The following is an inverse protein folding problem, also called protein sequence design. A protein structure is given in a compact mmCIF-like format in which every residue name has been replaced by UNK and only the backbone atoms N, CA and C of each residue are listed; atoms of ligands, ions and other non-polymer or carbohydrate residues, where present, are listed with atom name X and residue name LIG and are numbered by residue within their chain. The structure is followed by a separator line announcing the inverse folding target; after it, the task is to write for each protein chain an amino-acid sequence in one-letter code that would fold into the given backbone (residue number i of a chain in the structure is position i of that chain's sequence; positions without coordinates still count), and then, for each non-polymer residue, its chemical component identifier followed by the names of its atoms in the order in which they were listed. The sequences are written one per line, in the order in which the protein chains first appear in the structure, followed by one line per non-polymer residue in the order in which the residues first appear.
data_IF_923854633549
#
_entry.id   IF_923854633549
#
_cell.length_a   1.000
_cell.length_b   1.000
_cell.length_c   1.000
_cell.angle_alpha   90.00
_cell.angle_beta   90.00
_cell.angle_gamma   90.00
#
_symmetry.space_group_name_H-M   'P 1'
#
loop_
_entity.id
_entity.type
_entity.pdbx_description
1 polymer ?
#
# COMPACT_ATOMS: atom_id res chain seq x y z
N UNK A 1 -7.87 2.62 10.83
CA UNK A 1 -8.40 2.02 9.28
C UNK A 1 -9.53 1.45 8.72
N UNK A 2 -9.48 0.29 8.18
CA UNK A 2 -10.98 -0.07 7.77
C UNK A 2 -12.21 -0.50 8.23
N UNK A 3 -11.52 -1.98 9.14
CA UNK A 3 -12.87 -3.02 10.06
C UNK A 3 -11.42 -3.30 10.80
N UNK A 4 -12.31 -4.16 11.53
CA UNK A 4 -11.94 -5.52 12.37
C UNK A 4 -11.22 -6.32 11.47
N UNK A 5 -11.93 -6.98 10.21
CA UNK A 5 -11.91 -7.73 9.32
C UNK A 5 -10.44 -7.81 8.28
N UNK A 6 -10.20 -6.48 8.22
CA UNK A 6 -9.04 -5.89 7.52
C UNK A 6 -7.47 -6.30 8.19
N UNK A 7 -8.06 -5.86 9.61
CA UNK A 7 -6.76 -6.05 10.30
C UNK A 7 -6.64 -7.59 10.90
N UNK A 8 -7.54 -8.10 11.19
CA UNK A 8 -7.26 -10.00 11.08
C UNK A 8 -6.80 -10.36 9.65
N UNK A 9 -7.19 -9.83 8.44
CA UNK A 9 -6.54 -10.16 7.20
C UNK A 9 -4.80 -10.28 7.46
N UNK A 10 -4.47 -9.01 7.75
CA UNK A 10 -3.05 -8.88 7.62
C UNK A 10 -2.57 -9.56 8.97
N UNK A 11 -3.16 -9.34 10.05
CA UNK A 11 -2.46 -10.26 11.41
C UNK A 11 -2.72 -12.05 10.79
N UNK A 12 -3.51 -12.44 10.04
CA UNK A 12 -3.44 -13.61 9.57
C UNK A 12 -2.43 -14.36 8.76
N UNK A 13 -2.05 -13.64 7.34
CA UNK A 13 -1.50 -13.24 6.21
C UNK A 13 -0.10 -13.65 6.93
N UNK A 14 0.28 -12.46 7.87
CA UNK A 14 1.71 -12.56 8.21
C UNK A 14 2.09 -13.83 9.43
N UNK A 15 0.95 -14.41 10.29
CA UNK A 15 1.00 -15.63 10.98
C UNK A 15 1.15 -16.38 10.01
N UNK A 16 0.68 -16.85 9.02
CA UNK A 16 1.13 -17.77 7.99
C UNK A 16 2.57 -17.96 7.51
N UNK A 17 3.26 -17.06 7.00
CA UNK A 17 4.43 -16.69 6.39
C UNK A 17 5.40 -16.67 7.67
N UNK A 18 5.04 -16.12 9.16
CA UNK A 18 5.69 -16.03 10.36
C UNK A 18 6.35 -17.96 10.32
N UNK A 19 5.09 -18.78 10.45
CA UNK A 19 4.87 -19.96 10.78
C UNK A 19 5.96 -20.86 9.46
N UNK A 20 6.04 -20.67 8.77
CA UNK A 20 6.67 -20.57 6.97
C UNK A 20 8.33 -20.56 7.14
N UNK A 21 8.42 -19.16 7.61
CA UNK A 21 9.61 -18.56 8.05
C UNK A 21 10.59 -19.49 9.29
N UNK A 22 9.99 -19.86 10.38
CA UNK A 22 10.22 -20.49 11.18
C UNK A 22 10.69 -22.15 11.15
N UNK A 23 9.54 -22.30 10.14
CA UNK A 23 10.12 -23.75 9.97
C UNK A 23 11.28 -24.01 9.17
N UNK A 24 11.49 -22.89 8.50
CA UNK A 24 12.61 -22.88 7.01
C UNK A 24 14.09 -22.60 7.96
N UNK A 25 14.30 -21.81 8.64
CA UNK A 25 15.13 -21.37 9.73
C UNK A 25 14.71 -20.82 10.71
N UNK A 26 14.88 -21.40 11.97
CA UNK A 26 14.63 -21.17 13.76
C UNK A 26 15.17 -19.78 13.75
N UNK A 27 14.23 -18.57 14.29
CA UNK A 27 15.11 -18.02 14.82
C UNK A 27 14.75 -16.89 13.81
N UNK A 28 14.99 -16.55 12.63
CA UNK A 28 15.29 -15.53 11.53
C UNK A 28 13.78 -15.11 11.27
N UNK A 29 13.40 -13.55 11.25
CA UNK A 29 12.25 -12.66 10.91
C UNK A 29 12.69 -12.08 9.89
N UNK A 30 13.00 -12.06 9.05
CA UNK A 30 13.89 -10.74 8.05
C UNK A 30 12.84 -11.21 7.05
N UNK A 31 11.92 -12.13 6.98
CA UNK A 31 11.14 -12.49 5.81
C UNK A 31 9.52 -11.90 6.02
N UNK A 32 9.59 -12.27 7.41
CA UNK A 32 7.98 -11.58 7.88
C UNK A 32 8.17 -10.50 8.13
N UNK A 33 9.19 -10.03 8.84
CA UNK A 33 9.60 -8.26 8.77
C UNK A 33 9.87 -7.40 7.50
N UNK A 34 10.14 -8.01 6.35
CA UNK A 34 9.70 -7.15 5.18
C UNK A 34 8.17 -7.62 4.35
N UNK A 35 7.92 -8.63 5.01
CA UNK A 35 6.43 -8.29 4.36
C UNK A 35 5.31 -7.79 5.26
N UNK A 36 5.39 -7.63 6.65
CA UNK A 36 4.66 -6.87 7.83
C UNK A 36 4.91 -5.29 7.13
N UNK A 37 6.12 -4.83 6.80
CA UNK A 37 6.32 -3.06 6.16
C UNK A 37 5.60 -2.72 5.07
N UNK A 38 5.75 -3.81 4.08
CA UNK A 38 5.57 -3.68 3.22
C UNK A 38 3.64 -4.23 2.42
N UNK A 39 3.16 -5.15 3.45
CA UNK A 39 1.87 -5.33 3.48
C UNK A 39 1.37 -4.67 3.92
N UNK A 40 1.46 -3.86 5.05
CA UNK A 40 0.90 -3.03 5.74
C UNK A 40 0.39 -1.50 5.11
N UNK A 41 1.88 -1.37 4.29
CA UNK A 41 1.56 -0.19 3.25
C UNK A 41 0.92 -0.27 2.34
N UNK A 42 0.81 -1.60 1.62
CA UNK A 42 -0.60 -1.34 0.39
C UNK A 42 -1.85 -1.86 0.79
N UNK A 43 -1.95 -2.06 1.86
CA UNK A 43 -3.23 -2.04 2.52
C UNK A 43 -3.44 -1.07 3.52
N UNK A 44 -2.78 0.18 4.28
CA UNK A 44 -3.15 0.96 4.50
C UNK A 44 -2.72 2.29 3.80
N UNK A 45 -3.41 2.34 2.65
CA UNK A 45 -3.38 3.44 1.27
C UNK A 45 -3.73 4.52 2.07
N UNK A 46 -3.64 5.85 1.67
CA UNK A 46 -4.15 6.83 1.95
C UNK A 46 -5.36 7.51 1.08
N UNK A 47 -6.75 6.71 0.97
CA UNK A 47 -7.20 7.06 0.00
C UNK A 47 -8.49 8.17 0.43
N UNK A 48 -9.55 8.82 -0.32
CA UNK A 48 -10.29 9.68 -0.25
C UNK A 48 -10.79 9.58 1.26
N UNK A 49 -11.75 8.48 1.55
CA UNK A 49 -12.32 8.06 2.55
C UNK A 49 -11.26 8.31 3.69
N UNK A 50 -10.29 7.87 3.84
CA UNK A 50 -9.06 7.90 4.80
C UNK A 50 -8.65 9.16 4.90
N UNK A 51 -8.60 10.27 3.68
CA UNK A 51 -8.23 11.91 4.28
C UNK A 51 -9.74 12.67 4.82
N UNK A 52 -10.41 11.95 4.52
CA UNK A 52 -12.18 12.27 4.95
C UNK A 52 -11.74 12.39 6.49
N UNK A 53 -11.76 10.96 6.87
CA UNK A 53 -11.71 10.55 7.77
C UNK A 53 -10.70 11.28 9.25
N UNK A 54 -9.48 11.98 8.50
CA UNK A 54 -8.69 12.45 9.10
C UNK A 54 -8.92 14.08 9.34
N UNK A 55 -9.77 14.46 8.42
CA UNK A 55 -10.12 15.83 8.43
C UNK A 55 -11.39 15.78 9.51
N UNK A 56 -12.00 14.87 10.09
CA UNK A 56 -12.79 15.00 10.63
C UNK A 56 -12.93 13.95 11.91
N UNK A 57 -11.77 13.32 12.26
CA UNK A 57 -11.53 12.28 13.39
C UNK A 57 -11.05 13.61 14.82
N UNK A 58 -11.43 15.17 14.64
CA UNK A 58 -10.80 16.29 15.42
C UNK A 58 -9.74 16.47 15.51
N UNK A 59 -8.53 15.56 15.02
CA UNK A 59 -7.37 16.10 15.13
C UNK A 59 -7.02 17.39 14.33
N UNK A 60 -7.48 17.28 13.15
CA UNK A 60 -7.60 18.50 12.23
C UNK A 60 -7.76 19.76 12.86
N UNK A 61 -9.07 19.97 13.42
CA UNK A 61 -9.33 20.87 14.54
C UNK A 61 -8.34 20.99 15.82
N UNK A 62 -8.30 20.20 16.41
CA UNK A 62 -7.12 20.42 17.17
C UNK A 62 -5.67 21.00 16.86
N UNK A 63 -5.53 20.65 15.70
CA UNK A 63 -4.14 21.68 15.39
C UNK A 63 -4.71 23.01 14.62
N UNK A 64 -5.40 22.76 14.12
CA UNK A 64 -5.84 24.58 13.67
C UNK A 64 -6.15 25.29 14.91
N UNK A 65 -6.44 24.84 15.88
CA UNK A 65 -7.08 25.75 17.18
C UNK A 65 -5.43 25.94 17.79
N UNK A 66 -4.48 24.71 17.69
CA UNK A 66 -2.61 25.51 18.48
C UNK A 66 -2.37 26.24 17.22
N UNK A 67 -2.56 26.39 15.84
CA UNK A 67 -1.82 26.75 14.84
C UNK A 67 -2.39 28.58 14.75
N UNK A 68 -3.49 28.58 14.85
CA UNK A 68 -4.30 29.60 14.60
C UNK A 68 -4.74 30.32 15.93
N UNK A 69 -4.94 31.53 16.51
CA UNK A 69 -6.02 32.23 17.38
C UNK A 69 -7.13 32.51 16.86
N UNK A 70 -6.89 32.47 15.57
CA UNK A 70 -8.64 32.56 14.82
C UNK A 70 -8.54 32.38 13.64
N UNK A 71 -9.67 32.17 12.94
CA UNK A 71 -9.54 31.85 11.56
C UNK A 71 -11.04 32.39 10.89
N UNK A 72 -11.31 33.53 9.64
CA UNK A 72 -12.55 33.99 9.51
C UNK A 72 -13.18 32.59 8.51
N UNK A 73 -13.02 32.08 7.67
CA UNK A 73 -13.04 30.78 6.96
C UNK A 73 -12.29 29.66 6.53
N UNK A 74 -12.87 28.71 6.51
CA UNK A 74 -12.10 27.72 5.56
C UNK A 74 -12.13 27.17 4.90
N UNK A 75 -10.82 27.21 3.83
CA UNK A 75 -11.23 26.53 2.30
C UNK A 75 -9.75 25.78 2.21
N UNK A 76 -11.01 24.68 1.08
CA UNK A 76 -9.57 23.75 0.68
C UNK A 76 -9.55 23.72 -0.60
N UNK A 77 -8.07 23.23 -1.20
CA UNK A 77 -8.07 23.35 -2.56
C UNK A 77 -7.88 22.06 -2.54
N UNK A 78 -8.90 21.27 -3.27
CA UNK A 78 -9.34 20.14 -3.80
C UNK A 78 -8.85 19.67 -5.30
N UNK A 79 -8.64 18.52 -5.85
CA UNK A 79 -8.34 18.27 -7.20
C UNK A 79 -9.51 16.79 -7.15
N UNK A 80 -10.47 16.50 -7.41
CA UNK A 80 -11.56 15.59 -6.81
C UNK A 80 -11.54 14.53 -8.20
N UNK A 81 -11.18 13.19 -8.41
CA UNK A 81 -11.11 13.14 -9.51
C UNK A 81 -12.13 12.55 -10.31
N UNK A 82 -13.31 12.77 -9.94
CA UNK A 82 -14.85 12.54 -10.57
C UNK A 82 -15.32 14.32 -11.36
N UNK A 83 -15.13 15.18 -10.59
CA UNK A 83 -15.36 16.15 -10.61
C UNK A 83 -14.46 17.65 -11.13
N UNK A 84 -12.91 17.08 -10.53
CA UNK A 84 -12.10 18.07 -11.27
C UNK A 84 -11.65 18.47 -12.46
N UNK A 85 -11.62 19.25 -12.27
CA UNK A 85 -10.66 20.44 -13.79
C UNK A 85 -9.74 19.60 -14.32
N UNK A 86 -9.80 19.31 -15.79
CA UNK A 86 -8.67 18.75 -16.32
C UNK A 86 -7.55 19.92 -16.74
N UNK A 87 -6.86 20.12 -17.13
CA UNK A 87 -6.09 21.41 -17.57
C UNK A 87 -6.12 20.80 -19.35
N UNK A 88 -5.43 21.90 -20.55
CA UNK A 88 -5.03 20.81 -21.37
C UNK A 88 -4.32 20.35 -22.02
N UNK A 89 -3.19 20.11 -20.86
CA UNK A 89 -2.03 18.67 -20.47
C UNK A 89 -2.90 17.57 -20.31
N UNK A 90 -3.88 17.71 -19.52
CA UNK A 90 -4.53 16.44 -19.05
C UNK A 90 -4.32 16.49 -17.48
N UNK A 91 -3.83 17.47 -17.05
CA UNK A 91 -3.28 17.62 -15.45
C UNK A 91 -4.45 17.70 -14.60
N UNK A 92 -4.53 16.83 -13.25
CA UNK A 92 -5.95 17.68 -12.34
C UNK A 92 -5.60 19.01 -11.92
N UNK A 93 -6.04 20.03 -12.24
CA UNK A 93 -6.79 21.44 -11.48
C UNK A 93 -7.11 21.63 -10.50
N UNK A 94 -6.60 21.92 -9.71
CA UNK A 94 -7.47 22.45 -8.29
C UNK A 94 -8.50 23.05 -8.32
N UNK A 95 -9.70 22.69 -7.41
CA UNK A 95 -10.38 23.88 -7.22
C UNK A 95 -10.51 24.32 -5.77
N UNK A 96 -11.53 25.51 -5.39
CA UNK A 96 -11.47 26.01 -4.35
C UNK A 96 -12.55 25.22 -4.00
N UNK A 97 -12.90 24.80 -2.61
CA UNK A 97 -14.04 24.44 -1.95
C UNK A 97 -14.24 24.94 -0.22
N UNK A 98 -15.34 25.86 -0.23
CA UNK A 98 -15.43 26.40 0.91
C UNK A 98 -16.17 25.83 2.18
N UNK A 99 -16.38 26.32 3.38
CA UNK A 99 -16.37 25.73 5.06
C UNK A 99 -17.31 24.76 4.61
N UNK A 100 -17.75 24.77 3.98
CA UNK A 100 -19.31 23.37 3.63
C UNK A 100 -18.60 21.71 3.46
N UNK A 101 -17.30 22.02 2.90
CA UNK A 101 -16.58 20.62 2.68
C UNK A 101 -16.37 20.04 4.04
N UNK A 102 -16.45 20.36 4.84
CA UNK A 102 -16.13 19.85 5.97
C UNK A 102 -17.61 18.72 6.45
N UNK A 103 -18.61 19.19 5.76
CA UNK A 103 -19.58 18.66 5.69
C UNK A 103 -19.76 17.28 5.00
N UNK A 104 -19.15 17.69 3.50
CA UNK A 104 -18.65 16.76 2.80
C UNK A 104 -18.10 15.48 3.29
N UNK A 105 -16.52 15.92 3.87
CA UNK A 105 -16.09 14.98 4.72
C UNK A 105 -16.18 13.98 5.23
N UNK A 106 -17.50 14.68 6.42
CA UNK A 106 -18.04 13.58 7.22
C UNK A 106 -19.06 12.58 6.74
N UNK A 107 -19.61 13.09 5.66
CA UNK A 107 -20.35 12.15 4.86
C UNK A 107 -19.26 11.20 4.15
N UNK A 108 -18.55 11.39 3.77
CA UNK A 108 -17.99 10.43 2.89
C UNK A 108 -16.86 10.30 4.21
N UNK A 109 -16.20 10.06 5.18
CA UNK A 109 -15.89 9.36 6.19
C UNK A 109 -16.80 8.31 6.57
N UNK A 110 -18.02 8.55 6.91
CA UNK A 110 -19.14 7.71 7.12
C UNK A 110 -19.47 6.59 6.17
N UNK A 111 -19.07 7.32 4.71
CA UNK A 111 -19.18 5.79 3.90
C UNK A 111 -18.08 5.38 3.29
N UNK A 112 -16.87 5.04 4.12
CA UNK A 112 -16.24 4.47 4.10
C UNK A 112 -15.77 2.71 3.69
N UNK A 113 -17.16 2.30 4.11
CA UNK A 113 -17.75 0.47 4.93
C UNK A 113 -17.83 1.13 2.14
N UNK A 114 -17.99 1.91 1.30
CA UNK A 114 -17.79 1.64 0.36
C UNK A 114 -16.72 1.21 -0.45
N UNK A 115 -15.57 1.30 0.25
CA UNK A 115 -14.23 1.65 -0.56
C UNK A 115 -14.10 0.04 -0.78
N UNK A 116 -13.68 0.10 -2.17
CA UNK A 116 -13.86 -1.23 -2.42
C UNK A 116 -15.09 -2.08 -3.25
N UNK A 117 -16.13 -1.33 -3.08
CA UNK A 117 -17.69 -2.24 -3.77
C UNK A 117 -17.87 -1.92 -5.06
N UNK A 118 -18.68 -1.93 -5.90
CA UNK A 118 -19.10 -1.70 -6.88
C UNK A 118 -19.71 -0.25 -6.95
N UNK A 119 -19.87 0.36 -5.67
CA UNK A 119 -20.59 1.59 -5.57
C UNK A 119 -18.77 2.87 -5.28
N UNK A 120 -17.78 2.40 -5.25
CA UNK A 120 -16.94 3.15 -5.12
C UNK A 120 -16.43 4.23 -6.37
N UNK A 121 -17.19 4.90 -6.44
CA UNK A 121 -16.47 6.32 -7.30
C UNK A 121 -15.35 6.30 -7.72
N UNK A 122 -14.83 6.55 -6.45
CA UNK A 122 -13.27 6.73 -6.32
C UNK A 122 -12.12 5.69 -6.50
N UNK A 123 -12.51 4.39 -6.50
CA UNK A 123 -11.93 3.16 -7.07
C UNK A 123 -11.94 2.76 -8.31
N UNK A 124 -12.65 3.55 -9.48
CA UNK A 124 -12.85 3.38 -10.85
C UNK A 124 -11.25 4.34 -11.21
N UNK A 125 -10.32 4.71 -10.86
CA UNK A 125 -9.58 5.77 -11.49
C UNK A 125 -8.22 4.27 -11.42
N UNK A 126 -7.48 5.31 -12.43
CA UNK A 126 -6.60 4.07 -12.85
C UNK A 126 -5.39 3.57 -11.76
N UNK A 127 -5.31 5.07 -10.84
CA UNK A 127 -4.18 4.97 -10.03
C UNK A 127 -5.21 3.49 -8.85
N UNK A 128 -6.11 3.91 -8.57
CA UNK A 128 -7.04 2.73 -7.75
C UNK A 128 -6.69 1.42 -7.74
N UNK A 129 -7.29 0.88 -9.46
CA UNK A 129 -7.36 0.08 -9.99
C UNK A 129 -5.63 -0.54 -10.18
N UNK A 130 -4.51 0.00 -9.94
CA UNK A 130 -3.02 0.04 -10.22
C UNK A 130 -2.84 -1.05 -8.85
N UNK A 131 -3.10 0.13 -7.41
CA UNK A 131 -3.14 -0.38 -6.41
C UNK A 131 -3.46 -1.70 -5.85
N UNK A 132 -4.78 -1.40 -6.10
CA UNK A 132 -5.69 -2.96 -5.87
C UNK A 132 -4.93 -4.36 -6.50
N UNK A 133 -4.37 -4.32 -7.85
CA UNK A 133 -3.60 -5.20 -8.60
C UNK A 133 -2.22 -5.70 -7.58
N UNK A 134 -1.71 -4.35 -7.47
CA UNK A 134 -0.66 -4.31 -6.85
C UNK A 134 -0.35 -5.40 -5.22
N UNK A 135 -1.53 -4.94 -4.47
CA UNK A 135 -2.17 -5.88 -3.38
C UNK A 135 -2.14 -7.06 -3.37
N UNK A 136 -3.37 -7.25 -4.74
CA UNK A 136 -3.64 -9.02 -4.82
C UNK A 136 -2.22 -9.67 -5.41
N UNK A 137 -1.35 -8.96 -5.93
CA UNK A 137 -0.30 -9.48 -6.50
C UNK A 137 0.85 -9.84 -5.61
N UNK A 138 1.09 -8.94 -4.89
CA UNK A 138 1.65 -9.09 -3.55
C UNK A 138 0.96 -10.03 -2.19
N UNK A 139 -0.21 -10.07 -2.54
CA UNK A 139 -0.86 -11.22 -1.82
C UNK A 139 -0.23 -12.87 -2.03
N UNK A 140 -0.68 -13.15 -3.96
CA UNK A 140 -0.41 -14.07 -4.15
C UNK A 140 1.65 -14.25 -4.10
N UNK A 141 2.27 -13.50 -3.97
CA UNK A 141 3.93 -13.42 -3.70
C UNK A 141 3.86 -14.08 -2.30
N UNK A 142 2.77 -13.62 -1.24
CA UNK A 142 3.10 -13.83 0.10
C UNK A 142 2.99 -15.22 0.54
N UNK A 143 1.86 -15.97 -0.27
CA UNK A 143 1.48 -17.45 -0.86
C UNK A 143 2.80 -18.24 -1.03
N UNK A 144 2.96 -17.63 -2.14
CA UNK A 144 4.19 -18.65 -3.41
C UNK A 144 5.28 -18.23 -1.85
N UNK A 145 5.92 -17.57 -1.72
CA UNK A 145 6.62 -17.54 -1.16
C UNK A 145 6.27 -18.19 0.73
N UNK A 146 5.45 -18.45 1.62
CA UNK A 146 4.88 -19.54 2.16
C UNK A 146 5.30 -20.87 1.62
N UNK A 147 4.76 -21.25 0.43
CA UNK A 147 5.12 -22.65 0.50
C UNK A 147 6.67 -22.88 -0.11
N UNK A 148 7.41 -22.06 -0.61
CA UNK A 148 8.80 -21.99 -1.45
C UNK A 148 9.95 -21.43 -0.49
N UNK A 149 9.38 -21.57 0.84
CA UNK A 149 10.32 -21.51 2.28
C UNK A 149 11.36 -22.40 2.10
N UNK A 150 12.86 -22.31 2.20
CA UNK A 150 13.55 -23.09 2.66
C UNK A 150 15.03 -22.58 3.27
N UNK A 151 15.94 -22.80 3.85
CA UNK A 151 16.70 -21.92 4.33
C UNK A 151 17.94 -21.04 3.30
N UNK A 152 17.82 -21.51 2.05
CA UNK A 152 18.93 -20.88 0.71
C UNK A 152 17.84 -19.89 0.22
N UNK A 153 16.77 -19.77 0.99
CA UNK A 153 15.78 -18.82 -0.32
C UNK A 153 15.04 -17.60 0.51
N UNK A 154 15.85 -17.57 1.84
CA UNK A 154 15.71 -16.15 2.87
C UNK A 154 15.96 -15.06 2.27
N UNK A 155 16.77 -14.85 1.91
CA UNK A 155 17.72 -13.62 0.89
C UNK A 155 16.16 -13.45 -0.11
N UNK A 156 16.41 -14.60 -0.87
CA UNK A 156 15.78 -14.06 -2.34
C UNK A 156 14.06 -13.26 -1.90
N UNK A 157 13.25 -14.04 -0.85
CA UNK A 157 12.10 -14.05 -0.22
C UNK A 157 11.76 -12.51 0.14
N UNK A 158 12.79 -12.07 1.04
CA UNK A 158 12.94 -11.24 1.59
C UNK A 158 12.83 -9.91 1.11
N UNK A 159 13.22 -10.27 -0.17
CA UNK A 159 13.98 -9.36 -1.49
C UNK A 159 12.12 -9.18 -2.44
N UNK A 160 12.39 -10.34 -2.55
CA UNK A 160 11.03 -10.02 -3.33
C UNK A 160 9.53 -9.56 -2.40
N UNK A 161 9.77 -9.79 -1.11
CA UNK A 161 8.67 -8.94 -0.08
C UNK A 161 8.86 -7.50 -0.15
N UNK A 162 9.94 -7.46 -0.14
CA UNK A 162 10.49 -5.61 -0.70
C UNK A 162 10.34 -4.97 -1.31
N UNK A 163 9.74 -5.72 -2.85
CA UNK A 163 9.42 -4.78 -3.70
C UNK A 163 8.57 -3.41 -3.69
N UNK A 164 7.49 -3.54 -3.48
CA UNK A 164 6.84 -2.72 -2.93
C UNK A 164 6.85 -1.28 -2.60
N UNK A 165 8.17 -1.12 -1.74
CA UNK A 165 8.96 -0.53 -1.34
C UNK A 165 9.52 0.43 -2.01
N UNK A 166 9.70 -0.20 -3.31
CA UNK A 166 10.23 0.49 -4.83
C UNK A 166 8.95 1.46 -5.13
N UNK A 167 7.71 1.16 -4.98
CA UNK A 167 6.98 1.94 -5.89
C UNK A 167 6.34 3.38 -4.82
N UNK A 168 7.09 4.37 -5.45
CA UNK A 168 6.72 5.68 -4.57
C UNK A 168 6.95 6.72 -5.48
N UNK A 169 5.60 7.93 -4.85
CA UNK A 169 5.85 9.30 -5.70
C UNK A 169 3.71 9.28 -6.00
N UNK A 170 3.20 9.78 -6.42
CA UNK A 170 2.01 10.22 -7.14
C UNK A 170 2.08 10.30 -8.91
N UNK A 171 0.75 10.03 -9.22
CA UNK A 171 0.48 9.71 -10.67
C UNK A 171 1.73 9.29 -11.25
N UNK A 172 1.69 9.81 -12.53
CA UNK A 172 3.30 8.90 -13.55
C UNK A 172 4.42 8.86 -13.36
N UNK A 173 4.59 9.60 -11.49
CA UNK A 173 6.43 8.69 -11.42
C UNK A 173 5.93 7.79 -10.89
N UNK A 174 4.20 7.58 -9.70
CA UNK A 174 4.14 6.22 -9.35
C UNK A 174 4.10 4.99 -10.55
N UNK A 175 3.17 5.38 -11.17
CA UNK A 175 3.14 4.37 -12.73
C UNK A 175 4.61 4.22 -12.63
N UNK A 176 5.39 4.67 -13.48
CA UNK A 176 6.55 4.56 -13.64
C UNK A 176 7.58 3.58 -12.89
N UNK A 177 7.61 4.10 -11.38
CA UNK A 177 8.05 3.74 -10.47
C UNK A 177 7.32 1.93 -10.41
N UNK A 178 6.17 1.85 -10.61
CA UNK A 178 5.61 0.45 -10.70
C UNK A 178 5.95 -0.35 -11.93
N UNK A 179 6.13 0.37 -12.73
CA UNK A 179 6.59 -0.53 -13.95
C UNK A 179 8.30 -0.93 -13.74
N UNK A 180 8.87 -0.19 -13.09
CA UNK A 180 10.58 -0.93 -12.94
C UNK A 180 10.38 -1.76 -11.58
N UNK A 181 9.25 -1.60 -10.47
CA UNK A 181 9.03 -2.73 -9.82
C UNK A 181 8.46 -3.74 -10.29
N UNK A 182 7.78 -3.93 -11.34
CA UNK A 182 7.47 -4.99 -12.22
C UNK A 182 8.47 -5.71 -12.42
N UNK A 183 9.62 -5.30 -13.03
CA UNK A 183 10.57 -6.30 -13.49
C UNK A 183 11.35 -6.58 -12.20
N UNK A 184 12.10 -5.70 -11.36
CA UNK A 184 12.18 -6.58 -10.09
C UNK A 184 11.70 -7.49 -9.21
N UNK A 185 10.47 -7.92 -9.35
CA UNK A 185 9.91 -8.91 -9.12
C UNK A 185 9.88 -9.93 -9.61
N UNK A 186 9.70 -9.85 -11.04
CA UNK A 186 10.05 -11.05 -12.10
C UNK A 186 11.29 -11.58 -12.18
N UNK A 187 12.59 -10.71 -11.73
CA UNK A 187 13.83 -11.07 -11.44
C UNK A 187 14.01 -12.16 -9.81
N UNK A 188 13.03 -11.35 -9.23
CA UNK A 188 13.63 -11.92 -7.82
C UNK A 188 12.52 -13.28 -7.36
N UNK A 189 11.86 -13.22 -8.40
CA UNK A 189 10.75 -14.63 -8.70
C UNK A 189 11.61 -16.02 -8.98
N UNK A 190 12.33 -15.61 -10.06
CA UNK A 190 13.17 -16.19 -10.96
C UNK A 190 14.22 -16.67 -10.19
N UNK A 191 15.16 -16.10 -9.33
CA UNK A 191 15.55 -16.08 -8.49
C UNK A 191 15.39 -17.02 -7.09
N UNK A 192 14.40 -16.82 -6.41
CA UNK A 192 13.45 -17.93 -5.65
C UNK A 192 13.04 -19.03 -6.47
N UNK A 193 12.45 -19.19 -7.91
CA UNK A 193 12.49 -20.34 -7.85
C UNK A 193 13.58 -21.39 -8.52
N UNK A 194 14.54 -20.78 -8.77
CA UNK A 194 16.18 -21.19 -9.04
C UNK A 194 16.81 -22.04 -7.62
N UNK A 195 17.32 -23.30 -7.46
CA UNK A 195 17.57 -24.13 -6.39
C UNK A 195 18.59 -22.92 -5.88
N UNK A 196 19.10 -23.26 -4.30
CA UNK A 196 20.55 -22.84 -4.27
C UNK A 196 21.76 -23.35 -4.97
N UNK A 197 22.52 -22.67 -5.59
CA UNK A 197 23.58 -23.16 -6.03
C UNK A 197 24.68 -23.92 -5.01
N UNK A 198 24.47 -25.63 -4.65
CA UNK A 198 25.20 -26.06 -3.13
C UNK A 198 26.80 -25.32 -3.47
N UNK A 199 27.18 -24.86 -2.77
CA UNK A 199 28.87 -24.44 -3.01
C UNK A 199 29.48 -25.84 -3.32
N UNK A 200 30.38 -26.26 -4.56
CA UNK A 200 30.48 -27.29 -4.66
C UNK A 200 32.12 -26.32 -3.93
N UNK A 201 32.19 -27.40 -2.66
CA UNK A 201 33.86 -27.33 -2.05
C UNK A 201 34.98 -28.02 -3.10
N UNK A 202 35.26 -26.94 -4.13
CA UNK A 202 36.71 -27.83 -4.66
C UNK A 202 37.82 -27.64 -3.91
N UNK A 203 37.46 -29.32 -3.00
CA UNK A 203 39.02 -29.70 -2.49
C UNK A 203 39.94 -29.52 -3.70
N UNK A 204 40.72 -28.54 -3.42
CA UNK A 204 41.88 -28.67 -3.82
C UNK A 204 43.08 -30.00 -3.76
N UNK A 205 43.06 -30.74 -4.16
CA UNK A 205 44.50 -31.43 -3.96
C UNK A 205 45.50 -30.87 -4.49
#
# INVERSE_FOLDING_TARGET
YQNAAYGKRYADRLATLRKAETNAVPGSTVVTEAAAKNLFKLMAIKDEYEVARLYTDGSFAAELAKQFQGYDKLEFHLAPPIMGRRGSDGSPRKSSFGPWMMNGFRLLAAMKGLRGTAIDLFGYSAERRMERQLLTLYEADLDLVAGALAPGKIEAAAALLSVPALVRGYGHVKQASAEKAAGERQRLLDRLSTAPLRPQLQAAE
#
